data_IF_120532875997
#
_entry.id   IF_120532875997
#
_cell.length_a   1.000
_cell.length_b   1.000
_cell.length_c   1.000
_cell.angle_alpha   90.00
_cell.angle_beta   90.00
_cell.angle_gamma   90.00
#
_symmetry.space_group_name_H-M   'P 1'
#
loop_
_entity.id
_entity.type
_entity.pdbx_description
1 polymer ?
#
# COMPACT_ATOMS: atom_id res chain seq x y z
N UNK A 1 -7.71 -21.36 7.87
CA UNK A 1 -7.12 -22.22 7.35
C UNK A 1 -6.53 -23.32 8.00
N UNK A 2 -5.76 -23.46 9.02
CA UNK A 2 -5.11 -23.76 9.50
C UNK A 2 -5.71 -24.72 10.85
N UNK A 3 -6.71 -24.07 11.80
CA UNK A 3 -7.46 -24.93 12.69
C UNK A 3 -8.44 -25.98 11.45
N UNK A 4 -8.72 -25.50 10.55
CA UNK A 4 -9.35 -26.31 9.45
C UNK A 4 -8.44 -27.98 9.50
N UNK A 5 -7.14 -27.29 8.89
CA UNK A 5 -6.32 -28.09 8.20
C UNK A 5 -5.84 -29.30 9.96
N UNK A 6 -5.72 -28.78 11.04
CA UNK A 6 -6.24 -29.70 12.55
C UNK A 6 -7.19 -30.27 12.99
N UNK A 7 -8.40 -30.23 11.70
CA UNK A 7 -9.41 -31.24 12.26
C UNK A 7 -10.59 -30.57 12.51
N UNK A 8 -10.53 -28.90 12.98
CA UNK A 8 -11.15 -28.55 13.86
C UNK A 8 -12.37 -27.91 12.50
N UNK A 9 -13.36 -27.95 13.50
CA UNK A 9 -15.14 -27.47 12.59
C UNK A 9 -14.99 -25.90 12.85
N UNK A 10 -14.57 -25.30 11.74
CA UNK A 10 -14.05 -23.65 11.68
C UNK A 10 -14.79 -22.47 11.20
N UNK A 11 -15.51 -21.63 11.43
CA UNK A 11 -16.26 -20.56 10.73
C UNK A 11 -15.20 -19.51 10.64
N UNK A 12 -15.40 -19.28 9.12
CA UNK A 12 -13.94 -18.03 8.87
C UNK A 12 -15.52 -16.95 8.47
N UNK A 13 -15.58 -15.69 9.19
CA UNK A 13 -16.05 -14.77 8.75
C UNK A 13 -15.26 -13.43 8.50
N UNK A 14 -15.76 -12.85 7.36
CA UNK A 14 -14.80 -11.52 6.07
C UNK A 14 -15.76 -11.29 5.43
N UNK A 15 -16.17 -9.99 5.70
CA UNK A 15 -16.90 -9.01 4.71
C UNK A 15 -16.49 -8.50 3.63
N UNK A 16 -14.93 -8.58 3.39
CA UNK A 16 -14.14 -8.37 2.37
C UNK A 16 -13.39 -9.08 1.48
N UNK A 17 -13.48 -9.20 0.01
CA UNK A 17 -12.54 -10.27 -0.74
C UNK A 17 -11.43 -11.20 -0.21
N UNK A 18 -11.54 -12.20 -0.10
CA UNK A 18 -10.63 -13.39 0.11
C UNK A 18 -9.29 -12.78 -0.59
N UNK A 19 -8.13 -12.94 0.99
CA UNK A 19 -6.82 -12.31 1.20
C UNK A 19 -6.40 -11.40 1.83
N UNK A 20 -7.40 -10.76 2.09
CA UNK A 20 -6.58 -9.81 2.98
C UNK A 20 -6.12 -8.52 2.60
N UNK A 21 -5.38 -8.16 3.62
CA UNK A 21 -4.70 -6.80 3.18
C UNK A 21 -3.49 -6.46 2.21
N UNK A 22 -3.03 -8.04 2.28
CA UNK A 22 -1.52 -8.26 1.60
C UNK A 22 -1.65 -9.07 0.52
N UNK A 23 -2.95 -9.87 0.03
CA UNK A 23 -2.86 -10.13 -1.24
C UNK A 23 -3.92 -8.75 -2.04
N UNK A 24 -4.88 -8.71 -1.40
CA UNK A 24 -5.27 -7.44 -2.29
C UNK A 24 -4.80 -6.01 -2.40
N UNK A 25 -4.43 -5.93 -1.34
CA UNK A 25 -4.27 -3.68 -1.15
C UNK A 25 -2.51 -3.57 -0.64
N UNK A 26 -1.75 -4.69 -0.44
CA UNK A 26 -0.89 -4.55 0.69
C UNK A 26 0.35 -5.27 -0.29
N UNK A 27 0.88 -6.26 0.62
CA UNK A 27 2.36 -7.13 -0.22
C UNK A 27 2.25 -7.28 -1.90
N UNK A 28 1.11 -8.25 -2.08
CA UNK A 28 1.36 -8.52 -3.18
C UNK A 28 1.27 -7.88 -4.64
N UNK A 29 0.49 -6.37 -4.19
CA UNK A 29 0.28 -5.22 -5.61
C UNK A 29 1.57 -4.44 -5.44
N UNK A 30 1.81 -4.13 -3.98
CA UNK A 30 3.12 -3.73 -4.19
C UNK A 30 4.37 -4.00 -4.92
N UNK A 31 4.87 -5.35 -4.27
CA UNK A 31 5.53 -6.02 -4.80
C UNK A 31 5.73 -6.09 -6.65
N UNK A 32 4.57 -6.55 -7.17
CA UNK A 32 3.87 -6.32 -8.64
C UNK A 32 4.49 -5.61 -9.26
N UNK A 33 4.42 -4.13 -8.40
CA UNK A 33 5.00 -3.05 -8.99
C UNK A 33 5.89 -2.33 -8.84
N UNK A 34 6.60 -2.87 -7.46
CA UNK A 34 8.24 -2.55 -7.61
C UNK A 34 8.75 -3.14 -8.50
N UNK A 35 8.89 -4.57 -8.81
CA UNK A 35 9.83 -5.25 -10.07
C UNK A 35 9.73 -4.27 -11.33
N UNK A 36 8.78 -4.27 -12.28
CA UNK A 36 9.12 -3.35 -13.24
C UNK A 36 9.70 -1.71 -12.75
N UNK A 37 9.44 -1.50 -11.58
CA UNK A 37 10.13 -0.30 -11.48
C UNK A 37 11.74 -0.87 -11.54
N UNK A 38 12.22 -1.50 -10.95
CA UNK A 38 13.49 -1.82 -10.16
C UNK A 38 14.25 -2.42 -11.95
N UNK A 39 13.36 -3.21 -12.88
CA UNK A 39 13.89 -3.38 -14.17
C UNK A 39 13.91 -1.68 -14.92
N UNK A 40 13.38 -0.91 -15.04
CA UNK A 40 13.61 0.26 -15.21
C UNK A 40 14.81 0.89 -15.05
N UNK A 41 15.18 0.78 -13.57
CA UNK A 41 16.15 1.26 -12.78
C UNK A 41 17.22 0.81 -13.28
N UNK A 42 17.34 -0.46 -13.31
CA UNK A 42 18.48 -1.48 -14.16
C UNK A 42 19.09 -1.28 -15.14
N UNK A 43 18.10 -0.49 -16.15
CA UNK A 43 18.19 -0.09 -17.80
C UNK A 43 18.69 0.81 -17.49
N UNK A 44 18.17 1.79 -16.69
CA UNK A 44 18.87 3.42 -16.83
C UNK A 44 20.20 3.21 -16.30
N UNK A 45 20.83 2.49 -15.17
CA UNK A 45 21.96 2.38 -14.70
C UNK A 45 23.01 1.20 -15.64
N UNK A 46 22.67 0.73 -16.14
CA UNK A 46 23.23 -0.54 -16.96
C UNK A 46 24.75 0.28 -17.84
N UNK A 47 24.44 1.52 -18.04
CA UNK A 47 25.98 2.36 -18.37
C UNK A 47 26.52 2.39 -17.48
N UNK A 48 26.58 2.24 -16.25
CA UNK A 48 27.75 2.05 -15.38
C UNK A 48 28.62 0.94 -15.14
N UNK A 49 28.08 -0.10 -15.86
CA UNK A 49 28.86 -1.75 -15.94
C UNK A 49 28.92 -1.55 -17.93
N UNK A 50 29.26 -0.91 -18.06
CA UNK A 50 29.32 -0.79 -20.10
C UNK A 50 28.24 -1.51 -20.87
N UNK A 51 26.92 -1.69 -20.46
CA UNK A 51 25.81 -1.95 -20.80
C UNK A 51 24.93 -0.84 -21.38
N UNK A 52 25.07 -0.70 -22.87
CA UNK A 52 24.55 0.44 -23.35
C UNK A 52 22.68 0.00 -24.14
N UNK A 53 21.83 0.23 -22.66
CA UNK A 53 20.07 -0.03 -23.10
C UNK A 53 19.58 1.27 -22.95
N UNK A 54 18.59 1.57 -23.59
CA UNK A 54 17.30 2.72 -23.65
C UNK A 54 15.84 1.75 -23.49
N UNK A 55 15.14 2.34 -22.20
CA UNK A 55 14.05 2.05 -22.74
C UNK A 55 12.61 3.20 -23.91
N UNK A 56 12.00 2.18 -24.33
CA UNK A 56 11.38 2.52 -26.18
C UNK A 56 10.41 3.37 -25.49
N UNK A 57 9.84 2.15 -24.55
CA UNK A 57 8.37 2.15 -23.69
C UNK A 57 7.98 1.94 -22.41
N UNK A 58 7.33 2.68 -21.76
CA UNK A 58 6.78 2.19 -20.26
C UNK A 58 5.12 2.32 -20.58
N UNK A 59 5.07 0.66 -20.05
CA UNK A 59 3.45 0.81 -20.80
C UNK A 59 2.59 0.64 -19.53
N UNK A 60 1.96 1.60 -18.46
CA UNK A 60 1.38 1.39 -17.39
C UNK A 60 0.56 0.53 -17.59
N UNK A 61 -0.60 1.25 -18.50
CA UNK A 61 -2.16 -0.08 -17.80
C UNK A 61 -1.33 -1.23 -18.03
N UNK A 62 -0.85 -1.82 -18.89
CA UNK A 62 -0.37 -3.27 -18.77
C UNK A 62 0.84 -3.80 -16.98
N UNK A 63 1.32 -2.57 -16.68
CA UNK A 63 1.62 -3.19 -15.74
C UNK A 63 0.90 -3.16 -14.60
N UNK A 64 -0.39 -2.21 -14.44
CA UNK A 64 -1.34 -2.34 -13.64
C UNK A 64 -2.29 -3.60 -14.02
N UNK A 65 -2.43 -3.96 -15.33
CA UNK A 65 -3.42 -5.00 -15.15
C UNK A 65 -2.36 -6.44 -15.19
N UNK A 66 -1.90 -6.94 -15.14
CA UNK A 66 -0.56 -7.41 -14.66
C UNK A 66 -0.62 -7.85 -13.11
N UNK A 67 -0.64 -6.66 -12.58
CA UNK A 67 -0.93 -6.59 -10.64
C UNK A 67 -1.85 -7.21 -10.62
N UNK A 68 -3.15 -6.47 -11.32
CA UNK A 68 -4.78 -6.81 -10.79
C UNK A 68 -4.67 -8.34 -11.43
N UNK A 69 -4.71 -8.52 -11.95
CA UNK A 69 -4.34 -10.43 -12.71
C UNK A 69 -3.92 -11.24 -11.74
N UNK A 70 -2.73 -10.96 -11.06
CA UNK A 70 -2.17 -11.81 -9.96
C UNK A 70 -3.03 -11.81 -8.75
N UNK A 71 -3.65 -10.62 -8.37
CA UNK A 71 -4.03 -10.46 -7.48
C UNK A 71 -5.46 -11.02 -7.50
N UNK A 72 -6.17 -11.35 -8.57
CA UNK A 72 -7.77 -11.92 -9.04
C UNK A 72 -7.46 -13.79 -8.66
N UNK A 73 -6.60 -14.05 -9.27
CA UNK A 73 -6.08 -15.19 -9.55
C UNK A 73 -5.84 -15.67 -8.33
N UNK A 74 -5.13 -15.06 -7.29
CA UNK A 74 -4.99 -15.47 -5.85
C UNK A 74 -5.96 -15.29 -4.74
N UNK A 75 -7.19 -14.64 -5.39
CA UNK A 75 -8.42 -14.40 -4.44
C UNK A 75 -9.22 -15.86 -5.37
N UNK A 76 -8.90 -16.34 -6.48
CA UNK A 76 -9.95 -17.30 -6.91
C UNK A 76 -9.32 -18.62 -6.16
N UNK A 77 -8.25 -18.80 -6.50
CA UNK A 77 -7.58 -19.92 -5.83
C UNK A 77 -7.90 -20.01 -4.24
N UNK A 78 -7.62 -19.09 -3.16
CA UNK A 78 -7.91 -19.02 -2.05
C UNK A 78 -9.46 -19.24 -1.73
N UNK A 79 -10.50 -18.68 -2.31
CA UNK A 79 -11.54 -19.23 -1.92
C UNK A 79 -11.79 -20.36 -2.84
N UNK A 80 -11.48 -21.20 -3.99
CA UNK A 80 -11.56 -22.61 -4.50
C UNK A 80 -10.82 -23.34 -3.20
N UNK A 81 -9.82 -22.98 -2.35
CA UNK A 81 -9.04 -23.78 -1.29
C UNK A 81 -10.22 -23.97 0.09
N UNK A 82 -10.96 -22.53 -0.03
CA UNK A 82 -12.13 -22.36 0.91
C UNK A 82 -12.89 -23.30 0.76
N UNK A 83 -13.61 -23.38 -0.31
CA UNK A 83 -14.62 -24.26 -0.66
C UNK A 83 -14.34 -26.28 -0.74
N UNK A 84 -13.23 -26.47 -0.83
CA UNK A 84 -13.05 -27.64 -0.83
C UNK A 84 -12.88 -28.22 0.70
N UNK A 85 -12.92 -27.95 1.73
CA UNK A 85 -12.44 -27.88 2.65
C UNK A 85 -14.09 -28.56 3.72
N UNK A 86 -14.57 -29.38 3.97
CA UNK A 86 -15.93 -29.68 4.43
C UNK A 86 -16.16 -29.26 6.15
N UNK A 87 -14.81 -28.86 6.64
CA UNK A 87 -14.75 -28.93 7.62
C UNK A 87 -14.51 -26.80 8.19
N UNK A 88 -14.48 -25.95 6.44
CA UNK A 88 -14.69 -24.63 6.73
C UNK A 88 -15.82 -24.16 6.38
N UNK A 89 -16.92 -23.72 6.83
CA UNK A 89 -17.77 -22.71 6.50
C UNK A 89 -17.37 -21.34 6.29
N UNK A 90 -17.00 -20.74 5.22
CA UNK A 90 -17.16 -18.73 5.24
C UNK A 90 -18.31 -18.52 4.88
N UNK A 91 -18.48 -17.33 5.85
CA UNK A 91 -19.33 -16.52 6.04
C UNK A 91 -18.99 -14.92 5.49
N UNK A 92 -19.67 -14.36 4.18
CA UNK A 92 -19.05 -13.24 3.30
C UNK A 92 -20.20 -12.38 3.92
N UNK A 93 -20.02 -12.10 5.56
CA UNK A 93 -20.76 -10.86 6.00
C UNK A 93 -19.73 -10.43 6.88
N UNK A 94 -20.88 -8.92 7.56
CA UNK A 94 -20.05 -8.37 9.13
C UNK A 94 -20.01 -9.07 10.20
N UNK A 95 -19.34 -9.15 10.59
CA UNK A 95 -19.47 -9.63 11.92
C UNK A 95 -19.20 -8.47 13.73
N UNK A 96 -20.45 -9.15 14.57
CA UNK A 96 -19.65 -8.37 15.47
C UNK A 96 -20.34 -9.45 16.86
N UNK A 97 -19.50 -9.16 17.76
CA UNK A 97 -19.92 -10.36 19.00
C UNK A 97 -21.30 -9.14 20.19
N UNK A 98 -22.26 -10.04 19.90
CA UNK A 98 -23.47 -9.72 20.40
C UNK A 98 -23.81 -9.89 22.23
N UNK A 99 -22.52 -11.32 22.65
CA UNK A 99 -22.75 -11.48 23.76
C UNK A 99 -21.32 -12.51 23.84
N UNK A 100 -20.58 -12.89 25.09
CA UNK A 100 -19.45 -13.63 25.24
C UNK A 100 -19.67 -15.25 24.62
N UNK A 101 -18.64 -15.09 23.42
CA UNK A 101 -18.58 -16.40 22.78
C UNK A 101 -19.93 -16.26 21.80
N UNK A 102 -20.81 -15.84 21.66
CA UNK A 102 -21.60 -15.11 20.45
C UNK A 102 -21.76 -14.06 19.68
N UNK A 103 -21.12 -14.59 18.07
CA UNK A 103 -20.83 -13.42 17.18
C UNK A 103 -22.21 -13.93 16.25
N UNK A 104 -22.57 -12.62 15.81
CA UNK A 104 -23.92 -12.28 15.12
C UNK A 104 -23.10 -12.26 13.57
N UNK A 105 -23.53 -12.83 12.69
CA UNK A 105 -22.78 -12.99 11.32
C UNK A 105 -23.90 -12.29 10.23
N UNK A 106 -24.18 -11.47 9.86
CA UNK A 106 -25.58 -10.65 8.60
C UNK A 106 -26.65 -11.44 9.99
N UNK A 107 -27.72 -12.71 9.11
CA UNK A 107 -29.00 -12.56 9.83
C UNK A 107 -28.41 -13.59 11.09
N UNK A 108 -27.50 -14.53 10.64
CA UNK A 108 -26.68 -15.49 11.46
C UNK A 108 -26.39 -15.43 13.10
N UNK A 109 -26.65 -16.19 14.01
CA UNK A 109 -25.74 -16.61 15.05
C UNK A 109 -24.98 -17.31 15.13
N UNK A 110 -23.69 -17.38 15.78
CA UNK A 110 -22.45 -18.13 15.83
C UNK A 110 -21.96 -18.89 17.28
N UNK A 111 -21.69 -19.74 17.70
CA UNK A 111 -21.01 -19.52 18.68
C UNK A 111 -19.76 -20.42 18.79
N UNK A 112 -18.72 -20.40 19.80
CA UNK A 112 -17.58 -21.63 19.19
C UNK A 112 -17.14 -21.65 20.70
N UNK A 113 -16.51 -22.35 21.08
CA UNK A 113 -15.11 -22.25 22.36
C UNK A 113 -14.13 -21.56 21.78
N UNK A 114 -13.75 -21.41 21.02
CA UNK A 114 -12.48 -20.38 20.81
C UNK A 114 -12.80 -19.52 19.65
N UNK A 115 -12.28 -18.30 20.12
CA UNK A 115 -12.27 -16.70 18.61
C UNK A 115 -11.02 -16.75 18.59
N UNK A 116 -10.73 -16.25 17.25
CA UNK A 116 -9.54 -15.81 16.30
C UNK A 116 -9.90 -14.40 16.07
N UNK A 117 -9.91 -13.18 16.45
CA UNK A 117 -9.62 -12.14 15.97
C UNK A 117 -8.50 -11.24 15.30
N UNK A 118 -8.74 -11.44 14.12
CA UNK A 118 -7.96 -11.19 12.66
C UNK A 118 -8.60 -9.61 11.90
N UNK A 119 -9.36 -9.10 12.03
CA UNK A 119 -9.95 -7.70 11.82
C UNK A 119 -9.40 -6.67 10.93
N UNK A 120 -8.10 -7.24 10.99
CA UNK A 120 -7.02 -6.63 10.23
C UNK A 120 -7.04 -4.76 10.60
N UNK A 121 -6.42 -4.08 9.82
CA UNK A 121 -6.55 -2.65 9.64
C UNK A 121 -7.23 -1.77 8.57
N UNK A 122 -7.16 -0.44 8.98
CA UNK A 122 -7.36 0.08 7.43
C UNK A 122 -6.39 1.32 7.63
N UNK A 123 -6.19 2.26 6.50
CA UNK A 123 -5.47 3.35 6.45
C UNK A 123 -5.76 4.19 7.47
N UNK A 124 -5.06 4.93 8.40
CA UNK A 124 -5.50 6.32 9.09
C UNK A 124 -5.29 7.50 7.88
N UNK A 125 -6.25 8.53 7.76
CA UNK A 125 -5.84 9.84 6.98
C UNK A 125 -5.77 10.83 8.15
N UNK A 126 -4.24 11.36 7.99
CA UNK A 126 -4.58 12.46 8.80
C UNK A 126 -4.71 13.38 9.07
N UNK A 127 -5.64 14.21 10.03
CA UNK A 127 -5.92 15.50 10.34
C UNK A 127 -5.62 16.67 9.74
N UNK A 128 -5.05 16.82 8.43
CA UNK A 128 -4.34 17.74 7.91
C UNK A 128 -5.22 18.29 6.95
N UNK A 129 -5.53 19.60 7.43
CA UNK A 129 -6.70 20.80 6.95
C UNK A 129 -6.15 20.91 5.25
N UNK A 130 -7.75 20.83 4.45
CA UNK A 130 -7.90 20.56 3.40
C UNK A 130 -7.14 19.77 2.58
N UNK A 131 -7.06 18.46 3.04
CA UNK A 131 -6.65 17.33 2.61
C UNK A 131 -7.88 16.61 1.95
N UNK A 132 -9.04 16.48 2.39
CA UNK A 132 -10.01 15.64 1.71
C UNK A 132 -10.65 16.58 0.71
N UNK A 133 -10.87 17.85 1.18
CA UNK A 133 -11.97 18.80 -0.18
C UNK A 133 -10.74 18.93 -1.69
N UNK A 134 -9.24 18.79 -0.88
CA UNK A 134 -8.02 18.83 -2.17
C UNK A 134 -8.31 17.35 -2.78
N UNK A 135 -8.49 16.29 -2.42
CA UNK A 135 -8.78 14.75 -2.61
C UNK A 135 -7.41 14.28 -2.40
N UNK A 136 -7.02 13.20 -2.52
CA UNK A 136 -5.92 12.47 -2.40
C UNK A 136 -6.29 11.11 -2.48
N UNK A 137 -5.24 9.97 -2.81
CA UNK A 137 -4.54 9.22 -3.03
C UNK A 137 -4.38 8.00 -2.01
N UNK A 138 -4.81 7.00 -1.29
CA UNK A 138 -3.95 6.08 -0.24
C UNK A 138 -3.13 4.73 -1.30
N UNK A 139 -3.11 3.83 -0.49
CA UNK A 139 -2.21 2.96 -1.09
C UNK A 139 -3.23 1.78 -1.23
N UNK A 140 -3.96 1.90 -1.25
CA UNK A 140 -5.62 1.14 -2.07
C UNK A 140 -6.15 1.51 -3.21
N UNK A 141 -6.35 3.11 -3.29
CA UNK A 141 -7.00 4.01 -4.21
C UNK A 141 -5.96 4.57 -5.30
N UNK A 142 -4.24 4.28 -4.95
CA UNK A 142 -3.51 4.24 -6.30
C UNK A 142 -3.52 2.94 -7.63
N UNK A 143 -4.09 1.86 -6.33
CA UNK A 143 -3.81 0.65 -7.27
C UNK A 143 -4.94 0.76 -8.57
N UNK A 144 -6.24 1.18 -8.37
CA UNK A 144 -7.04 2.12 -9.64
C UNK A 144 -6.37 3.25 -10.56
N UNK A 145 -5.25 3.50 -10.34
CA UNK A 145 -4.77 4.53 -11.46
C UNK A 145 -4.45 3.98 -12.77
N UNK A 146 -5.19 4.56 -14.02
CA UNK A 146 -5.25 4.41 -15.21
C UNK A 146 -3.44 4.33 -16.00
N UNK A 147 -3.27 5.44 -15.42
CA UNK A 147 -1.88 6.24 -15.95
C UNK A 147 -1.12 6.68 -14.81
N UNK A 148 0.34 6.99 -15.22
CA UNK A 148 0.93 7.80 -13.49
C UNK A 148 0.57 9.00 -13.75
N UNK A 149 0.23 9.58 -12.47
CA UNK A 149 0.65 11.03 -12.31
C UNK A 149 1.58 11.80 -12.40
N UNK A 150 1.52 12.86 -13.36
CA UNK A 150 2.86 13.77 -13.39
C UNK A 150 3.32 14.08 -12.20
N UNK A 151 2.92 14.76 -11.44
CA UNK A 151 3.39 14.66 -10.21
C UNK A 151 2.77 14.44 -9.30
N UNK A 152 3.21 13.83 -7.95
CA UNK A 152 3.17 13.28 -6.67
C UNK A 152 3.47 13.68 -5.41
N UNK A 153 3.25 14.15 -4.78
CA UNK A 153 3.87 14.91 -3.42
C UNK A 153 3.22 13.08 -2.14
N UNK A 154 4.01 12.42 -1.80
CA UNK A 154 4.15 11.37 -0.33
C UNK A 154 4.05 12.22 0.68
N UNK A 155 2.74 12.21 1.87
CA UNK A 155 2.76 12.31 2.70
C UNK A 155 3.48 10.82 3.73
N UNK A 156 4.68 11.12 4.27
CA UNK A 156 4.92 9.86 4.98
C UNK A 156 6.61 9.28 4.39
N UNK A 157 7.49 9.42 5.11
CA UNK A 157 8.54 8.10 4.65
C UNK A 157 8.66 7.25 5.36
N UNK A 158 7.91 6.61 5.49
CA UNK A 158 7.83 5.17 5.86
C UNK A 158 7.81 4.03 4.55
N UNK A 159 7.84 2.54 4.97
CA UNK A 159 8.23 1.55 3.49
C UNK A 159 7.17 2.17 2.76
N UNK A 160 6.17 2.34 3.06
CA UNK A 160 4.83 1.87 1.87
C UNK A 160 5.23 3.89 0.70
N UNK A 161 5.66 4.81 1.61
CA UNK A 161 5.32 5.60 0.64
C UNK A 161 7.49 5.78 -0.26
N UNK A 162 7.71 4.54 0.45
CA UNK A 162 9.17 4.30 0.12
C UNK A 162 8.76 3.39 -1.54
N UNK A 163 8.22 2.48 -1.13
CA UNK A 163 8.03 1.51 -2.28
C UNK A 163 6.95 2.35 -3.22
N UNK A 164 6.02 3.04 -2.60
CA UNK A 164 5.33 3.89 -4.48
C UNK A 164 5.98 5.11 -4.29
N UNK A 165 7.08 5.47 -3.97
CA UNK A 165 7.96 6.93 -4.60
C UNK A 165 8.74 6.25 -5.02
N UNK A 166 9.81 4.74 -5.01
CA UNK A 166 10.20 4.09 -6.42
C UNK A 166 9.43 3.61 -7.55
N UNK A 167 8.20 3.48 -7.19
CA UNK A 167 7.66 3.16 -8.48
C UNK A 167 7.18 4.19 -9.23
N UNK A 168 6.57 5.07 -8.38
CA UNK A 168 6.18 6.19 -9.34
C UNK A 168 7.35 6.77 -9.85
N UNK A 169 8.07 7.22 -9.59
CA UNK A 169 9.66 7.62 -10.14
C UNK A 169 10.32 7.03 -11.41
N UNK A 170 10.40 5.64 -11.14
CA UNK A 170 10.57 4.85 -12.41
C UNK A 170 9.59 4.89 -13.45
N UNK A 171 7.95 5.44 -13.23
CA UNK A 171 7.02 5.74 -14.03
C UNK A 171 7.15 6.56 -14.79
N UNK A 172 7.87 7.91 -14.32
CA UNK A 172 8.37 9.00 -14.65
C UNK A 172 7.48 10.00 -14.07
N UNK A 173 7.14 9.91 -13.33
CA UNK A 173 6.16 10.69 -12.00
C UNK A 173 7.27 11.65 -11.61
N UNK A 174 7.35 12.99 -11.27
CA UNK A 174 7.80 14.13 -10.66
C UNK A 174 7.62 13.74 -8.97
N UNK A 175 8.35 12.82 -8.09
CA UNK A 175 7.97 12.30 -6.78
C UNK A 175 8.52 13.41 -5.80
N UNK A 176 7.77 13.73 -5.07
CA UNK A 176 8.65 14.35 -3.47
C UNK A 176 7.74 13.51 -2.48
N UNK A 177 8.71 12.95 -1.67
CA UNK A 177 8.45 12.30 -0.03
C UNK A 177 8.69 12.91 0.89
N UNK A 178 7.72 13.74 1.31
CA UNK A 178 7.74 14.22 2.80
C UNK A 178 7.24 13.81 3.75
N UNK A 179 8.23 14.11 4.80
CA UNK A 179 8.61 13.17 6.30
C UNK A 179 8.47 13.72 7.45
N UNK A 180 7.18 13.91 8.65
CA UNK A 180 7.57 14.37 9.81
C UNK A 180 8.95 14.23 10.51
N UNK A 181 9.35 13.00 10.22
CA UNK A 181 10.81 12.45 10.98
C UNK A 181 12.06 12.57 10.05
N UNK A 182 12.75 13.00 10.97
CA UNK A 182 14.37 13.28 10.76
C UNK A 182 14.64 12.71 9.38
N UNK A 183 13.86 11.10 9.39
CA UNK A 183 15.08 10.77 8.44
C UNK A 183 13.84 9.62 7.33
N UNK A 184 14.16 9.23 6.32
CA UNK A 184 13.21 8.04 6.16
C UNK A 184 14.02 6.80 6.36
N UNK A 185 11.95 5.45 6.99
CA UNK A 185 12.33 4.57 7.90
C UNK A 185 13.17 4.35 8.86
N UNK A 186 12.51 5.78 9.52
CA UNK A 186 13.27 6.03 11.25
C UNK A 186 13.02 4.69 11.80
N UNK A 187 12.20 3.75 12.13
CA UNK A 187 12.19 2.63 12.62
C UNK A 187 13.51 1.87 12.68
N UNK A 188 13.74 1.68 11.06
CA UNK A 188 15.42 1.62 11.09
C UNK A 188 16.85 1.95 11.21
N UNK A 189 17.64 1.04 11.14
CA UNK A 189 19.58 1.74 11.29
C UNK A 189 19.64 3.00 10.99
N UNK A 190 19.87 4.19 11.38
CA UNK A 190 20.18 5.18 10.52
C UNK A 190 21.22 4.88 9.55
N UNK A 191 22.44 4.19 9.39
CA UNK A 191 22.55 4.08 8.15
C UNK A 191 22.13 3.10 7.34
N UNK A 192 21.23 2.70 7.56
CA UNK A 192 20.38 1.88 6.25
C UNK A 192 18.88 3.34 5.66
N UNK A 193 18.40 3.91 7.03
CA UNK A 193 18.27 5.35 5.92
C UNK A 193 18.78 6.41 5.75
N UNK A 194 19.88 6.34 6.00
CA UNK A 194 21.07 7.15 5.22
C UNK A 194 20.85 6.72 3.56
N UNK A 195 21.59 5.73 3.47
CA UNK A 195 21.76 4.74 2.46
C UNK A 195 20.15 4.85 1.66
N UNK A 196 19.25 4.83 1.79
CA UNK A 196 17.97 4.72 1.28
C UNK A 196 17.84 6.51 0.89
N UNK A 197 17.84 7.33 1.50
CA UNK A 197 17.92 8.53 1.57
C UNK A 197 18.74 9.21 0.20
N UNK A 198 20.02 8.82 0.68
CA UNK A 198 21.07 8.72 -0.65
C UNK A 198 20.72 8.19 -2.40
N UNK A 199 20.16 7.16 -1.98
CA UNK A 199 19.88 6.69 -3.32
C UNK A 199 18.26 7.16 -3.72
N UNK A 200 17.42 7.34 -2.74
CA UNK A 200 15.90 8.34 -3.70
C UNK A 200 16.33 9.64 -4.08
N UNK A 201 17.58 10.46 -3.58
CA UNK A 201 17.81 11.68 -3.70
C UNK A 201 18.25 11.91 -5.60
N UNK A 202 18.52 10.43 -6.31
CA UNK A 202 19.01 10.56 -6.92
C UNK A 202 17.58 10.74 -8.35
N UNK A 203 16.61 10.42 -7.90
CA UNK A 203 15.18 10.71 -8.54
C UNK A 203 13.90 10.74 -7.95
N UNK A 204 13.89 11.24 -6.18
CA UNK A 204 12.78 11.84 -5.71
C UNK A 204 13.43 12.85 -5.13
N UNK A 205 12.35 14.00 -5.38
CA UNK A 205 12.68 14.74 -4.00
C UNK A 205 12.45 14.65 -2.56
N UNK A 206 13.50 14.09 -1.50
CA UNK A 206 13.47 13.88 -0.59
C UNK A 206 13.03 14.70 0.60
N UNK A 207 11.86 15.21 1.44
CA UNK A 207 12.05 16.49 2.38
C UNK A 207 11.43 15.86 3.69
N UNK A 208 12.56 15.80 4.90
CA UNK A 208 12.77 15.14 5.84
C UNK A 208 12.48 15.93 7.14
N UNK A 209 12.35 15.91 8.29
CA UNK A 209 11.64 16.64 9.44
C UNK A 209 10.94 17.94 9.57
N UNK A 210 9.68 17.21 8.03
CA UNK A 210 8.29 18.38 8.14
C UNK A 210 7.06 18.04 8.70
N UNK A 211 6.49 18.44 8.56
CA UNK A 211 4.96 18.44 9.31
C UNK A 211 4.78 18.79 8.54
N UNK A 212 3.67 18.41 7.63
CA UNK A 212 2.06 18.71 6.87
C UNK A 212 1.35 19.66 7.59
N UNK A 213 1.14 20.63 7.31
CA UNK A 213 -0.09 21.44 7.95
C UNK A 213 -1.34 21.74 7.09
N UNK A 214 -1.41 21.51 5.90
CA UNK A 214 -1.90 22.07 4.71
C UNK A 214 -1.97 21.57 3.58
N UNK A 215 -3.50 21.29 2.74
CA UNK A 215 -3.32 20.93 1.28
C UNK A 215 -4.70 22.00 0.72
N UNK A 216 -3.91 22.79 -0.38
CA UNK A 216 -4.85 23.58 -0.99
C UNK A 216 -5.06 23.40 -2.34
N UNK A 217 -6.01 23.55 -3.30
CA UNK A 217 -6.12 23.15 -4.51
C UNK A 217 -6.19 24.70 -4.85
N UNK A 218 -4.97 24.74 -5.98
CA UNK A 218 -5.05 26.28 -6.51
C UNK A 218 -4.66 25.82 -8.26
N UNK A 219 -6.50 25.84 -9.01
CA UNK A 219 -6.43 25.52 -10.07
C UNK A 219 -6.83 23.97 -10.53
N UNK A 220 -5.21 23.45 -11.25
CA UNK A 220 -4.72 22.18 -11.72
C UNK A 220 -4.14 21.77 -10.50
N UNK A 221 -3.61 22.39 -9.71
CA UNK A 221 -2.52 22.19 -8.53
C UNK A 221 -2.78 22.04 -7.25
N UNK A 222 -2.22 21.49 -6.84
CA UNK A 222 -2.22 21.01 -5.42
C UNK A 222 -1.10 21.85 -4.68
N UNK A 223 -1.40 22.80 -3.73
CA UNK A 223 -0.23 22.81 -3.01
C UNK A 223 -0.41 22.81 -1.36
N UNK A 224 0.92 22.27 -0.96
CA UNK A 224 1.44 21.86 0.60
C UNK A 224 2.15 22.83 1.15
N UNK A 225 1.61 22.86 2.36
CA UNK A 225 2.54 23.65 3.01
C UNK A 225 3.09 22.86 4.03
N UNK A 226 4.02 23.00 4.75
CA UNK A 226 4.81 21.80 5.70
C UNK A 226 5.45 23.36 6.43
N UNK A 227 6.16 22.44 7.68
CA UNK A 227 6.93 23.46 8.65
C UNK A 227 7.85 22.22 9.54
N UNK A 228 8.69 22.87 8.82
CA UNK A 228 10.37 21.98 9.44
C UNK A 228 10.06 21.37 11.44
N UNK A 229 10.14 21.22 11.49
CA UNK A 229 9.91 20.03 12.97
C UNK A 229 11.26 20.97 14.03
N UNK A 230 12.00 21.24 13.90
CA UNK A 230 13.49 21.77 14.10
C UNK A 230 13.47 23.26 14.39
N UNK A 231 12.88 24.14 13.50
CA UNK A 231 13.19 24.99 13.18
C UNK A 231 11.68 26.42 12.83
N UNK A 232 10.69 25.34 12.71
CA UNK A 232 9.30 26.05 12.90
C UNK A 232 9.08 26.74 11.29
N UNK A 233 10.30 26.90 11.15
CA UNK A 233 9.65 27.73 8.79
C UNK A 233 9.03 26.91 8.11
N UNK A 234 8.19 27.52 7.88
CA UNK A 234 7.01 27.10 6.54
C UNK A 234 7.61 27.29 5.47
#
# INVERSE_FOLDING_TARGET
>A
AQAARAGRNTALVDQGPMGGTCLNNGCIPSKMLIHPADMIRSIQEAGAVGVHARIEKIDFPRIMNRMHKVVDEGRAQMEATIRSRENLTHYQERAEFIDEYVLKAGSRTLTATQFVIASGSRSRVPPISGLEESGYIDNVSLLNLREPPRSLIIIGGGYIGCEYGHFFSAMGTEVTILGRSPRLLCGEDPEISERLHESFSRYCWVVTGYEVLSVERKGKKKVVSARGTKDGKI
#
